data_IF_338022158198
#
_entry.id   IF_338022158198
#
_cell.length_a   1.000
_cell.length_b   1.000
_cell.length_c   1.000
_cell.angle_alpha   90.00
_cell.angle_beta   90.00
_cell.angle_gamma   90.00
#
_symmetry.space_group_name_H-M   'P 1'
#
loop_
_entity.id
_entity.type
_entity.pdbx_description
1 polymer ?
#
# COMPACT_ATOMS: atom_id res chain seq x y z
N UNK A 1 15.97 58.72 -9.28
CA UNK A 1 14.32 58.06 -9.58
C UNK A 1 13.84 57.50 -8.80
N UNK A 2 12.98 57.81 -8.00
CA UNK A 2 12.98 56.77 -7.13
C UNK A 2 11.21 55.65 -7.92
N UNK A 3 11.17 54.92 -8.41
CA UNK A 3 10.53 54.36 -9.11
C UNK A 3 8.96 53.94 -8.25
N UNK A 4 8.07 54.58 -8.19
CA UNK A 4 6.65 54.10 -7.51
C UNK A 4 5.93 52.34 -8.35
N UNK A 5 5.60 51.62 -7.45
CA UNK A 5 5.03 50.23 -8.26
C UNK A 5 3.80 50.32 -7.24
N UNK A 6 2.81 50.15 -8.07
CA UNK A 6 1.25 49.73 -7.49
C UNK A 6 1.11 48.27 -7.48
N UNK A 7 0.58 47.93 -5.87
CA UNK A 7 0.44 46.63 -5.57
C UNK A 7 -0.70 45.60 -6.69
N UNK A 8 -0.30 45.08 -7.03
CA UNK A 8 -1.32 44.19 -7.85
C UNK A 8 -2.89 43.71 -6.76
N UNK A 9 -2.60 43.24 -5.98
CA UNK A 9 -3.63 42.99 -5.05
C UNK A 9 -4.10 44.38 -4.23
N UNK A 10 -3.73 45.00 -3.65
CA UNK A 10 -4.87 46.39 -3.09
C UNK A 10 -4.62 47.73 -3.96
N UNK A 11 -3.84 47.54 -4.83
CA UNK A 11 -3.67 48.66 -5.69
C UNK A 11 -2.83 50.01 -5.51
N UNK A 12 -2.60 49.64 -3.68
CA UNK A 12 -2.16 51.26 -3.16
C UNK A 12 -0.36 51.56 -4.17
N UNK A 13 -0.33 52.45 -4.32
CA UNK A 13 1.13 52.93 -4.51
C UNK A 13 2.44 52.54 -3.87
N UNK A 14 3.11 51.74 -3.35
CA UNK A 14 4.67 51.59 -2.69
C UNK A 14 5.78 52.09 -3.84
N UNK A 15 6.91 52.13 -2.85
CA UNK A 15 8.13 52.17 -3.37
C UNK A 15 9.02 50.81 -2.41
N UNK A 16 10.08 50.57 -3.19
CA UNK A 16 10.66 49.61 -2.39
C UNK A 16 12.04 50.43 -1.61
N UNK A 17 11.32 50.17 -0.23
CA UNK A 17 12.88 50.94 0.64
C UNK A 17 13.92 50.43 0.41
N UNK A 18 14.31 49.13 -0.38
CA UNK A 18 15.33 48.18 -0.16
C UNK A 18 15.97 47.83 -1.82
N UNK A 19 15.73 48.60 -2.54
CA UNK A 19 15.69 48.58 -4.07
C UNK A 19 17.69 48.67 -4.44
N UNK A 20 18.32 49.36 -2.88
CA UNK A 20 19.59 49.87 -2.67
C UNK A 20 20.28 48.33 -2.25
N UNK A 21 19.80 47.41 -1.66
CA UNK A 21 19.97 46.06 -1.04
C UNK A 21 19.98 45.13 -1.94
N UNK A 22 21.40 44.31 -2.04
CA UNK A 22 21.25 43.00 -3.22
C UNK A 22 21.02 42.18 -3.05
N UNK A 23 20.20 42.08 -1.27
CA UNK A 23 19.20 40.59 -0.80
C UNK A 23 18.02 40.63 -0.75
N UNK A 24 17.44 41.60 -1.61
CA UNK A 24 15.83 41.83 -1.44
C UNK A 24 15.96 41.70 -2.73
N UNK A 25 14.83 40.37 -3.21
CA UNK A 25 14.00 39.78 -4.58
C UNK A 25 12.71 40.58 -4.26
N UNK A 26 12.32 42.09 -5.29
CA UNK A 26 11.03 42.32 -5.32
C UNK A 26 9.81 41.49 -4.73
N UNK A 27 9.12 41.52 -4.00
CA UNK A 27 8.20 40.56 -4.14
C UNK A 27 7.21 40.07 -5.36
N UNK A 28 7.49 39.24 -6.07
CA UNK A 28 6.80 39.10 -6.96
C UNK A 28 6.32 37.68 -7.46
N UNK A 29 5.14 38.06 -7.91
CA UNK A 29 4.43 36.60 -8.00
C UNK A 29 3.89 36.76 -9.99
N UNK A 30 4.02 35.90 -10.39
CA UNK A 30 3.79 35.83 -12.11
C UNK A 30 3.97 37.26 -12.13
N UNK A 31 4.96 37.17 -12.38
CA UNK A 31 5.28 38.88 -13.30
C UNK A 31 4.76 40.19 -12.72
N UNK A 32 4.31 39.75 -11.40
CA UNK A 32 3.32 41.19 -10.85
C UNK A 32 4.25 41.59 -9.62
N UNK A 33 3.59 42.98 -9.13
CA UNK A 33 4.20 43.07 -7.91
C UNK A 33 3.58 43.29 -6.77
N UNK A 34 4.16 43.36 -5.21
CA UNK A 34 2.96 43.64 -4.17
C UNK A 34 4.14 44.36 -2.90
N UNK A 35 3.14 45.05 -2.43
CA UNK A 35 3.35 46.18 -1.28
C UNK A 35 3.77 45.49 0.08
N UNK A 36 3.20 44.07 0.07
CA UNK A 36 3.56 43.77 1.10
C UNK A 36 3.57 42.21 1.20
N UNK A 37 3.69 41.12 1.95
CA UNK A 37 3.57 39.67 2.11
C UNK A 37 2.22 39.44 2.10
N UNK A 38 1.40 40.26 2.68
CA UNK A 38 -0.05 39.46 3.02
C UNK A 38 -0.95 39.69 1.69
N UNK A 39 -0.60 40.86 1.02
CA UNK A 39 -0.79 40.87 -0.56
C UNK A 39 -0.18 39.94 -1.69
N UNK A 40 0.77 39.58 -1.62
CA UNK A 40 1.04 38.61 -2.25
C UNK A 40 0.88 37.13 -1.95
N UNK A 41 0.76 36.94 -0.51
CA UNK A 41 0.01 35.48 0.11
C UNK A 41 -1.22 35.76 -0.31
N UNK A 42 -2.17 36.70 -0.37
CA UNK A 42 -3.67 36.76 -0.78
C UNK A 42 -3.70 36.58 -2.25
N UNK A 43 -2.93 37.38 -3.11
CA UNK A 43 -3.07 36.83 -4.52
C UNK A 43 -2.08 35.66 -4.96
N UNK A 44 -1.38 34.86 -3.98
CA UNK A 44 -1.29 33.34 -4.14
C UNK A 44 -2.76 32.56 -4.33
N UNK A 45 -3.47 32.53 -2.67
CA UNK A 45 -4.31 32.37 -2.07
C UNK A 45 -5.91 32.41 -3.19
N UNK A 46 -6.05 32.96 -4.56
CA UNK A 46 -7.07 33.30 -5.09
C UNK A 46 -7.63 32.56 -6.27
N UNK A 47 -6.79 31.31 -5.95
CA UNK A 47 -7.08 30.04 -6.89
C UNK A 47 -8.40 30.02 -5.72
N UNK A 48 -9.57 30.20 -6.96
CA UNK A 48 -10.78 29.75 -6.24
C UNK A 48 -10.93 28.35 -6.39
N UNK A 49 -11.02 27.68 -4.70
CA UNK A 49 -10.90 26.38 -4.30
C UNK A 49 -12.66 26.24 -4.88
N UNK A 50 -12.39 25.16 -5.73
CA UNK A 50 -13.91 24.19 -6.72
C UNK A 50 -14.26 23.24 -5.65
N UNK A 51 -15.39 23.75 -4.83
CA UNK A 51 -16.23 22.38 -4.85
C UNK A 51 -15.82 20.88 -5.60
N UNK A 52 -15.26 20.02 -5.11
CA UNK A 52 -15.35 18.61 -5.72
C UNK A 52 -16.08 17.24 -5.20
N UNK A 53 -16.08 16.63 -5.74
CA UNK A 53 -16.94 15.11 -5.21
C UNK A 53 -16.16 14.34 -5.37
N UNK A 54 -15.97 13.54 -3.54
CA UNK A 54 -14.82 12.86 -3.39
C UNK A 54 -15.17 11.58 -4.22
N UNK A 55 -14.26 11.09 -5.15
CA UNK A 55 -13.95 9.74 -5.92
C UNK A 55 -14.66 8.45 -5.30
N UNK A 56 -14.11 8.35 -3.80
CA UNK A 56 -14.76 7.38 -2.57
C UNK A 56 -16.28 7.43 -2.32
N UNK A 57 -16.74 8.20 -1.96
CA UNK A 57 -17.72 8.39 -1.24
C UNK A 57 -18.77 9.44 -1.92
N UNK A 58 -18.31 10.18 -2.91
CA UNK A 58 -19.26 11.22 -3.27
C UNK A 58 -19.70 12.42 -2.33
N UNK A 59 -19.11 12.50 -1.29
CA UNK A 59 -19.20 14.17 -0.48
C UNK A 59 -18.54 14.89 -1.22
N UNK A 60 -18.96 15.80 -1.40
CA UNK A 60 -18.89 17.10 -1.92
C UNK A 60 -17.78 17.74 -0.79
N UNK A 61 -16.64 18.33 -1.31
CA UNK A 61 -15.65 18.95 -0.26
C UNK A 61 -14.85 20.16 -1.24
N UNK A 62 -14.57 20.86 -0.29
CA UNK A 62 -13.40 21.81 -0.54
C UNK A 62 -11.81 21.11 -0.65
N UNK A 63 -11.17 21.15 -1.84
CA UNK A 63 -9.29 20.87 -1.64
C UNK A 63 -9.18 21.61 -0.59
N UNK A 64 -8.24 21.13 0.43
CA UNK A 64 -7.42 22.11 0.90
C UNK A 64 -5.89 22.54 -0.07
N UNK A 65 -5.26 23.53 0.29
CA UNK A 65 -4.38 24.54 -0.25
C UNK A 65 -3.45 23.49 0.56
N UNK A 66 -2.86 22.02 0.08
CA UNK A 66 -1.67 21.66 1.42
C UNK A 66 -0.30 22.07 0.00
N UNK A 67 0.56 22.94 0.85
CA UNK A 67 1.57 23.05 0.01
C UNK A 67 2.20 21.80 -0.01
N UNK A 68 2.30 20.57 0.15
CA UNK A 68 3.01 19.83 0.53
C UNK A 68 2.81 19.03 -1.20
N UNK A 69 4.49 19.69 -1.46
CA UNK A 69 4.35 19.84 -3.23
C UNK A 69 5.42 18.28 -3.72
N UNK A 70 4.76 17.65 -2.72
CA UNK A 70 5.51 16.31 -2.47
C UNK A 70 3.68 14.94 -3.47
N UNK A 71 3.05 15.63 -3.08
CA UNK A 71 2.03 15.28 -3.40
C UNK A 71 1.70 15.32 -5.08
N UNK A 72 1.56 14.64 -5.68
CA UNK A 72 1.25 14.78 -7.21
C UNK A 72 -0.51 13.93 -7.70
N UNK A 73 -0.96 13.26 -6.19
CA UNK A 73 -2.49 13.21 -6.08
C UNK A 73 -3.03 14.41 -5.76
N UNK A 74 -3.54 15.11 -6.89
CA UNK A 74 -4.48 15.89 -6.78
C UNK A 74 -5.66 16.01 -6.25
N UNK A 75 -6.24 15.91 -4.63
CA UNK A 75 -7.05 16.37 -4.28
C UNK A 75 -8.34 15.62 -4.64
N UNK A 76 -8.27 13.97 -5.21
CA UNK A 76 -9.56 13.17 -5.37
C UNK A 76 -10.84 12.91 -4.27
N UNK A 77 -9.89 13.00 -3.14
CA UNK A 77 -10.21 12.30 -1.93
C UNK A 77 -10.53 13.39 -0.79
N UNK A 78 -11.85 13.22 -0.18
CA UNK A 78 -12.86 14.02 1.39
C UNK A 78 -11.83 14.01 2.50
N UNK A 79 -11.34 12.64 2.57
CA UNK A 79 -9.87 12.03 3.61
C UNK A 79 -9.42 11.00 3.60
N UNK A 80 -7.96 11.46 3.77
CA UNK A 80 -6.94 10.08 4.22
C UNK A 80 -8.00 8.36 4.05
N UNK A 81 -8.83 8.25 5.05
CA UNK A 81 -9.39 7.31 4.95
C UNK A 81 -10.52 6.72 3.76
N UNK A 82 -10.37 8.16 2.63
CA UNK A 82 -11.04 7.52 1.54
C UNK A 82 -10.33 7.13 -0.06
N UNK A 83 -9.20 7.85 0.71
CA UNK A 83 -8.03 8.11 -0.36
C UNK A 83 -7.73 6.19 -0.13
N UNK A 84 -7.40 5.60 0.72
CA UNK A 84 -6.90 4.45 1.56
C UNK A 84 -7.89 3.22 1.14
N UNK A 85 -9.39 3.90 1.17
CA UNK A 85 -10.15 2.71 0.46
C UNK A 85 -10.68 2.36 -0.49
N UNK A 86 -10.18 3.60 -1.57
CA UNK A 86 -10.30 3.72 -2.65
C UNK A 86 -8.93 3.24 -3.51
N UNK A 87 -7.61 3.16 -2.69
CA UNK A 87 -6.79 2.80 -3.56
C UNK A 87 -6.65 0.94 -3.19
N UNK A 88 -7.41 0.53 -2.14
CA UNK A 88 -7.36 -0.66 -1.77
C UNK A 88 -8.40 -1.13 -2.70
N UNK A 89 -9.59 -1.18 -3.14
CA UNK A 89 -10.58 -1.36 -3.72
C UNK A 89 -10.08 -1.85 -5.08
N UNK A 90 -9.30 -0.49 -5.72
CA UNK A 90 -8.36 -0.62 -7.00
C UNK A 90 -7.35 -0.90 -7.27
N UNK A 91 -6.52 -1.41 -6.28
CA UNK A 91 -4.99 -2.72 -6.08
C UNK A 91 -5.37 -3.09 -7.84
N UNK A 92 -4.61 -2.61 -8.42
CA UNK A 92 -4.14 -3.56 -9.18
C UNK A 92 -3.15 -4.45 -9.45
N UNK A 93 -2.37 -4.40 -8.45
CA UNK A 93 -1.08 -5.26 -7.72
C UNK A 93 -1.60 -5.88 -6.56
N UNK A 94 -1.26 -7.47 -6.85
CA UNK A 94 -1.72 -8.14 -5.66
C UNK A 94 -1.71 -7.96 -4.43
N UNK A 95 -1.71 -8.73 -3.43
CA UNK A 95 -1.80 -8.52 -2.10
C UNK A 95 -0.09 -8.73 -1.58
N UNK A 96 0.58 -8.09 -1.29
CA UNK A 96 2.27 -7.74 -0.97
C UNK A 96 2.86 -9.40 -0.41
N UNK A 97 3.06 -10.30 -1.23
CA UNK A 97 3.85 -11.05 -0.91
C UNK A 97 4.96 -11.41 -0.30
N UNK A 98 5.34 -12.06 0.56
CA UNK A 98 6.30 -11.96 1.67
C UNK A 98 7.34 -12.39 1.20
N UNK A 99 8.79 -11.88 1.61
CA UNK A 99 9.80 -11.86 0.95
C UNK A 99 10.33 -13.96 0.82
N UNK A 100 9.61 -14.46 2.18
CA UNK A 100 9.76 -15.81 2.41
C UNK A 100 8.85 -16.43 0.79
N UNK A 101 7.51 -16.69 0.96
CA UNK A 101 6.72 -17.00 -0.25
C UNK A 101 6.99 -16.63 -1.56
N UNK A 102 8.17 -15.85 -1.96
CA UNK A 102 8.76 -15.83 -2.92
C UNK A 102 9.63 -16.17 -3.38
N UNK A 103 10.65 -16.62 -2.39
CA UNK A 103 11.87 -17.27 -1.83
C UNK A 103 11.75 -18.83 -1.72
N UNK A 104 10.50 -19.14 -1.41
CA UNK A 104 9.55 -20.61 -1.62
C UNK A 104 9.34 -21.10 -3.52
N UNK A 105 9.19 -20.08 -4.09
CA UNK A 105 7.89 -20.22 -4.89
C UNK A 105 9.34 -20.54 -6.01
N UNK A 106 10.72 -19.94 -5.79
CA UNK A 106 11.45 -19.72 -6.66
C UNK A 106 12.43 -21.30 -6.27
N UNK A 107 12.40 -21.66 -5.74
CA UNK A 107 13.16 -22.93 -5.04
C UNK A 107 12.02 -24.04 -5.31
N UNK A 108 10.98 -24.18 -5.36
CA UNK A 108 9.81 -24.71 -5.80
C UNK A 108 9.77 -25.57 -6.81
N UNK A 109 9.63 -23.86 -7.90
CA UNK A 109 9.74 -24.03 -9.22
C UNK A 109 10.78 -24.98 -9.59
N UNK A 110 12.16 -24.83 -8.94
CA UNK A 110 13.33 -25.12 -9.10
C UNK A 110 13.55 -26.81 -9.29
N UNK A 111 13.11 -27.34 -7.76
CA UNK A 111 12.76 -28.78 -7.67
C UNK A 111 11.48 -29.24 -8.39
N UNK A 112 10.76 -28.88 -8.93
CA UNK A 112 9.40 -29.56 -9.23
C UNK A 112 8.75 -28.99 -10.59
N UNK A 113 9.86 -29.04 -11.50
CA UNK A 113 9.24 -28.32 -12.89
C UNK A 113 8.67 -28.94 -13.60
N UNK A 114 7.94 -29.97 -13.23
CA UNK A 114 7.09 -30.83 -13.62
C UNK A 114 5.57 -30.52 -13.25
N UNK A 115 5.51 -30.26 -11.92
CA UNK A 115 4.58 -30.11 -10.97
C UNK A 115 3.94 -29.09 -10.91
N UNK A 116 2.53 -28.79 -11.38
CA UNK A 116 1.52 -27.83 -10.95
C UNK A 116 1.61 -27.29 -9.56
N UNK A 117 2.04 -26.29 -9.45
CA UNK A 117 2.17 -25.65 -8.12
C UNK A 117 1.82 -24.27 -8.35
N UNK A 118 0.31 -23.77 -7.86
CA UNK A 118 -0.24 -22.61 -7.36
C UNK A 118 0.20 -21.72 -6.57
N UNK A 119 0.78 -20.56 -6.85
CA UNK A 119 1.00 -19.60 -5.41
C UNK A 119 -0.11 -18.38 -5.43
N UNK A 120 -0.76 -18.13 -4.44
CA UNK A 120 -1.61 -17.33 -3.91
C UNK A 120 -3.07 -17.72 -4.77
N UNK A 121 -3.21 -18.80 -4.93
CA UNK A 121 -4.57 -19.37 -5.34
C UNK A 121 -5.52 -18.87 -4.75
N UNK A 122 -6.65 -18.07 -5.31
CA UNK A 122 -7.95 -18.10 -4.88
C UNK A 122 -9.11 -18.71 -5.21
N UNK A 123 -8.79 -19.45 -6.31
CA UNK A 123 -10.09 -20.30 -7.25
C UNK A 123 -10.11 -21.70 -6.69
N UNK A 124 -9.15 -22.12 -6.18
CA UNK A 124 -9.93 -23.41 -5.19
C UNK A 124 -10.84 -23.43 -4.60
N UNK A 125 -10.89 -22.28 -3.56
CA UNK A 125 -11.64 -22.66 -2.23
C UNK A 125 -12.16 -20.98 -1.85
N UNK A 126 -12.49 -20.18 -3.02
CA UNK A 126 -12.45 -18.93 -3.26
C UNK A 126 -12.07 -18.06 -1.90
N UNK A 127 -10.96 -18.37 -1.55
CA UNK A 127 -9.91 -17.95 -0.24
C UNK A 127 -8.24 -18.24 -1.18
N UNK A 128 -7.37 -17.10 -1.04
CA UNK A 128 -6.18 -16.80 -0.83
C UNK A 128 -5.12 -18.19 -0.20
N UNK A 129 -4.95 -18.93 -0.71
CA UNK A 129 -3.85 -20.43 -0.33
C UNK A 129 -2.35 -19.66 -1.02
N UNK A 130 -1.07 -20.17 -0.09
CA UNK A 130 -0.26 -19.56 -0.28
C UNK A 130 0.27 -20.20 -1.55
N UNK A 131 0.12 -21.67 -1.45
CA UNK A 131 0.92 -22.32 -1.80
C UNK A 131 -0.38 -23.75 -2.27
N UNK A 132 -0.54 -23.94 -3.26
CA UNK A 132 -1.69 -25.20 -3.66
C UNK A 132 -1.24 -26.05 -5.05
N UNK A 133 -0.99 -27.50 -4.43
CA UNK A 133 -0.76 -28.38 -5.46
C UNK A 133 -2.12 -28.73 -6.22
N UNK A 134 -2.72 -28.66 -7.09
CA UNK A 134 -3.90 -29.45 -7.48
C UNK A 134 -3.72 -31.07 -7.27
N UNK A 135 -2.85 -31.11 -8.13
CA UNK A 135 -2.77 -32.70 -8.34
C UNK A 135 -2.94 -33.61 -7.13
N UNK A 136 -2.39 -33.33 -5.84
CA UNK A 136 -2.25 -33.72 -4.93
C UNK A 136 -3.46 -33.30 -3.89
N UNK A 137 -4.52 -32.23 -4.27
CA UNK A 137 -4.87 -31.55 -3.11
C UNK A 137 -4.46 -31.03 -1.93
N UNK A 138 -3.18 -30.33 -2.05
CA UNK A 138 -2.46 -30.12 -1.26
C UNK A 138 -2.45 -28.63 -1.33
N UNK A 139 -2.51 -28.10 0.73
CA UNK A 139 -2.45 -26.97 0.14
C UNK A 139 -1.39 -26.64 1.16
N UNK A 140 -0.70 -25.14 1.29
CA UNK A 140 -0.13 -24.47 2.14
C UNK A 140 0.12 -23.49 2.77
N UNK A 141 -0.31 -23.16 3.86
CA UNK A 141 -0.67 -21.88 4.47
C UNK A 141 1.14 -21.40 5.33
N UNK A 142 1.50 -20.33 5.40
CA UNK A 142 2.86 -19.52 6.30
C UNK A 142 2.34 -18.37 6.65
N UNK A 143 2.18 -19.12 7.88
CA UNK A 143 1.34 -18.05 9.07
C UNK A 143 2.36 -17.71 10.02
N UNK A 144 3.12 -16.21 9.92
CA UNK A 144 3.67 -15.47 10.55
C UNK A 144 2.95 -15.02 11.72
N UNK A 145 3.92 -14.21 12.43
CA UNK A 145 3.68 -13.78 14.06
C UNK A 145 2.10 -12.52 13.89
N UNK A 146 1.77 -12.25 13.32
CA UNK A 146 0.59 -11.81 13.17
C UNK A 146 -0.50 -12.68 13.33
N UNK A 147 -0.43 -13.74 13.19
CA UNK A 147 -1.54 -15.29 13.11
C UNK A 147 -1.30 -15.95 14.70
N UNK A 148 -0.58 -15.09 15.75
CA UNK A 148 -0.39 -15.55 17.04
C UNK A 148 -0.90 -14.93 17.90
N UNK A 149 0.12 -13.49 17.70
CA UNK A 149 0.40 -12.61 18.77
C UNK A 149 -0.67 -11.31 18.18
N UNK A 150 -1.05 -10.55 19.14
CA UNK A 150 -1.98 -9.40 19.38
C UNK A 150 -1.34 -8.13 18.96
N UNK A 151 -0.10 -7.98 18.06
CA UNK A 151 0.40 -7.23 17.36
C UNK A 151 0.02 -5.80 16.79
N UNK A 152 -1.33 -5.89 16.21
CA UNK A 152 -2.04 -4.68 15.58
C UNK A 152 -3.23 -4.51 16.69
N UNK A 153 -3.15 -5.12 17.94
CA UNK A 153 -4.48 -5.11 18.98
C UNK A 153 -5.57 -6.51 19.23
N UNK A 154 -5.89 -6.73 20.23
CA UNK A 154 -7.01 -8.30 19.88
C UNK A 154 -7.64 -8.45 19.16
N UNK A 155 -8.99 -7.72 18.58
CA UNK A 155 -10.04 -7.83 17.80
C UNK A 155 -9.43 -7.49 16.49
N UNK A 156 -8.12 -7.41 16.16
CA UNK A 156 -7.22 -7.76 14.85
C UNK A 156 -6.79 -8.71 14.44
N UNK A 157 -6.21 -9.97 16.06
CA UNK A 157 -5.68 -10.92 15.89
C UNK A 157 -6.81 -12.20 15.77
N UNK A 158 -8.12 -11.68 16.51
CA UNK A 158 -9.40 -12.38 16.39
C UNK A 158 -9.95 -12.80 15.20
N UNK A 159 -9.36 -11.71 14.23
CA UNK A 159 -10.35 -11.46 12.80
C UNK A 159 -9.53 -12.21 12.00
N UNK A 160 -8.12 -12.52 12.22
CA UNK A 160 -7.49 -12.96 11.17
C UNK A 160 -7.40 -14.55 11.85
N UNK A 161 -7.37 -15.11 13.14
CA UNK A 161 -7.79 -16.63 13.84
C UNK A 161 -9.43 -16.82 13.03
N UNK A 162 -10.53 -15.99 13.20
CA UNK A 162 -11.64 -16.63 12.00
C UNK A 162 -11.29 -16.86 10.89
N UNK A 163 -10.49 -15.95 10.19
CA UNK A 163 -10.43 -16.15 8.94
C UNK A 163 -9.79 -17.75 8.54
N UNK A 164 -8.76 -17.34 9.42
CA UNK A 164 -8.06 -18.95 9.26
C UNK A 164 -8.85 -20.26 9.36
N UNK A 165 -9.45 -20.08 10.29
CA UNK A 165 -10.83 -20.98 10.79
C UNK A 165 -11.31 -21.29 9.63
N UNK A 166 -12.22 -19.87 9.22
CA UNK A 166 -13.16 -20.43 8.01
C UNK A 166 -11.86 -20.77 6.73
N UNK A 167 -11.06 -20.68 6.34
CA UNK A 167 -10.32 -20.89 5.29
C UNK A 167 -10.27 -22.58 5.65
N UNK A 168 -9.45 -23.37 7.03
CA UNK A 168 -9.30 -24.79 7.19
C UNK A 168 -10.27 -25.45 6.83
N UNK A 169 -12.06 -25.11 7.21
CA UNK A 169 -13.00 -25.38 6.72
C UNK A 169 -13.42 -25.54 5.58
N UNK A 170 -13.34 -24.54 4.53
CA UNK A 170 -13.05 -24.43 3.02
C UNK A 170 -12.41 -25.46 2.42
N UNK A 171 -11.50 -25.57 3.08
CA UNK A 171 -10.15 -26.58 2.69
C UNK A 171 -10.92 -27.79 2.45
N UNK A 172 -11.66 -28.47 3.93
CA UNK A 172 -11.83 -29.52 4.38
C UNK A 172 -13.12 -30.29 3.73
N UNK A 173 -13.76 -28.86 3.04
CA UNK A 173 -15.79 -29.31 2.39
C UNK A 173 -15.29 -29.37 0.55
N UNK A 174 -13.34 -28.95 0.35
CA UNK A 174 -13.28 -29.33 -1.20
C UNK A 174 -12.49 -30.44 -1.10
N UNK A 175 -12.26 -30.67 -0.15
CA UNK A 175 -10.90 -32.59 0.32
C UNK A 175 -9.86 -31.70 -0.43
N UNK A 176 -8.85 -30.71 0.42
CA UNK A 176 -7.80 -30.33 0.16
C UNK A 176 -7.24 -30.20 1.28
N UNK A 177 -5.98 -30.65 1.27
CA UNK A 177 -5.73 -31.30 2.88
C UNK A 177 -4.45 -29.56 3.03
N UNK A 178 -4.93 -29.11 4.34
CA UNK A 178 -4.17 -27.86 4.26
C UNK A 178 -3.37 -27.75 5.69
N UNK A 179 -2.01 -27.73 4.73
CA UNK A 179 -0.90 -27.86 6.60
C UNK A 179 -0.02 -25.73 6.28
N UNK A 180 -0.69 -25.99 7.74
CA UNK A 180 -0.33 -24.61 8.33
C UNK A 180 1.32 -24.59 8.79
N UNK A 181 2.12 -24.05 8.52
CA UNK A 181 3.33 -23.64 8.94
C UNK A 181 4.12 -22.62 9.28
N UNK A 182 4.42 -22.72 10.59
CA UNK A 182 4.30 -21.88 11.43
C UNK A 182 5.66 -20.84 11.17
N UNK A 183 5.52 -19.85 10.67
CA UNK A 183 7.04 -18.63 10.37
C UNK A 183 7.36 -18.03 11.50
N UNK A 184 6.41 -17.59 12.29
CA UNK A 184 6.13 -16.41 13.41
C UNK A 184 7.68 -16.06 14.22
N UNK A 185 8.93 -17.00 14.09
CA UNK A 185 9.92 -17.03 14.26
C UNK A 185 11.18 -16.05 13.02
N UNK A 186 10.38 -16.49 12.05
CA UNK A 186 11.07 -15.64 10.99
C UNK A 186 11.31 -14.65 10.78
N UNK A 187 12.55 -13.92 10.96
CA UNK A 187 12.78 -12.49 11.17
C UNK A 187 13.63 -12.31 9.77
N UNK A 188 14.04 -12.73 9.16
CA UNK A 188 15.07 -12.46 8.21
C UNK A 188 15.11 -13.79 6.97
N UNK A 189 14.90 -13.67 5.67
CA UNK A 189 15.22 -13.94 4.63
C UNK A 189 16.34 -14.26 4.35
N UNK A 190 17.01 -15.82 4.60
CA UNK A 190 17.84 -15.95 3.94
C UNK A 190 17.96 -17.44 3.19
N UNK A 191 19.42 -18.02 3.30
CA UNK A 191 19.08 -19.16 2.32
C UNK A 191 19.35 -20.11 3.71
N UNK A 192 19.90 -20.04 4.54
CA UNK A 192 19.89 -20.84 5.89
C UNK A 192 18.45 -20.83 6.90
N UNK A 193 17.88 -19.69 6.66
CA UNK A 193 17.19 -19.70 7.89
C UNK A 193 15.58 -19.62 7.05
N UNK A 194 15.58 -19.74 6.26
CA UNK A 194 14.54 -20.12 4.99
C UNK A 194 14.22 -21.74 5.10
N UNK A 195 15.35 -22.67 4.68
CA UNK A 195 15.85 -23.84 3.92
C UNK A 195 15.12 -24.71 4.89
N UNK A 196 14.81 -24.43 6.07
CA UNK A 196 13.61 -25.28 7.00
C UNK A 196 12.35 -25.67 6.54
N UNK A 197 11.57 -24.20 6.24
CA UNK A 197 10.53 -23.74 5.64
C UNK A 197 10.34 -24.76 3.89
N UNK A 198 11.47 -24.96 3.43
CA UNK A 198 11.31 -25.69 2.05
C UNK A 198 11.69 -27.18 2.38
N UNK A 199 12.12 -27.24 3.31
CA UNK A 199 13.02 -28.77 3.50
C UNK A 199 11.35 -29.74 4.77
N UNK A 200 10.63 -28.85 5.01
CA UNK A 200 9.43 -29.29 5.16
C UNK A 200 8.36 -29.60 4.49
N UNK A 201 8.02 -28.80 3.50
CA UNK A 201 6.99 -28.65 2.22
C UNK A 201 7.74 -29.47 1.58
N UNK A 202 8.84 -29.63 1.09
CA UNK A 202 9.60 -31.23 0.49
C UNK A 202 9.05 -32.33 0.77
N UNK A 203 9.42 -32.64 2.33
CA UNK A 203 8.85 -34.33 2.45
C UNK A 203 7.20 -34.50 2.65
N UNK A 204 6.57 -33.49 2.64
CA UNK A 204 5.35 -33.21 2.53
C UNK A 204 5.37 -33.76 1.41
N UNK A 205 5.81 -33.12 0.24
CA UNK A 205 5.63 -33.04 -1.47
C UNK A 205 5.89 -34.73 -2.01
N UNK A 206 7.23 -35.08 -0.91
CA UNK A 206 7.58 -36.55 -1.54
C UNK A 206 6.89 -37.73 -0.83
N UNK A 207 6.20 -37.68 0.24
CA UNK A 207 5.19 -38.31 0.97
C UNK A 207 3.87 -38.28 -0.08
N UNK A 208 3.40 -37.47 -0.45
CA UNK A 208 2.19 -37.84 -0.98
C UNK A 208 2.42 -38.27 -2.82
N UNK A 209 3.54 -37.87 -3.04
CA UNK A 209 3.64 -38.71 -4.47
C UNK A 209 3.81 -40.09 -4.60
N UNK A 210 4.74 -40.21 -2.86
CA UNK A 210 4.67 -42.32 -3.05
C UNK A 210 3.29 -43.04 -2.48
N UNK A 211 2.87 -41.99 -1.61
CA UNK A 211 1.13 -42.21 -1.76
C UNK A 211 0.09 -42.83 -2.94
N UNK A 212 0.84 -42.24 -4.17
CA UNK A 212 -0.06 -42.36 -5.53
C UNK A 212 0.80 -43.12 -6.28
N UNK A 213 1.44 -43.60 -6.05
CA UNK A 213 2.50 -44.75 -6.79
C UNK A 213 2.15 -46.08 -6.24
#
# INVERSE_FOLDING_TARGET
>A
MIDYLICFNCGNEFYDKHASCKRYELRTYNKKYYCCRECQNQAKGHQTLREMACTNCGKIFLPTNNPDKRSKSKNKFCCRSCAASYNNKHKTTGSRRSKLEKWLEEKLSTLYPNLEIKYCDKTAINSELDIYIPSFKLAFELNGIYHYEPIHGQNKLEQIQRNDANKFQLCQENNISLCVIDTSQHKYVTEKSSKKYLDIIVEIIERNKKEQQ
#
